data_IF_391482659545
#
_entry.id   IF_391482659545
#
_cell.length_a   1.000
_cell.length_b   1.000
_cell.length_c   1.000
_cell.angle_alpha   90.00
_cell.angle_beta   90.00
_cell.angle_gamma   90.00
#
_symmetry.space_group_name_H-M   'P 1'
#
loop_
_entity.id
_entity.type
_entity.pdbx_description
1 polymer ?
#
# COMPACT_ATOMS: atom_id res chain seq x y z
N UNK A 1 -8.15 -2.65 17.03
CA UNK A 1 -6.98 -1.74 16.55
C UNK A 1 -6.37 -1.99 15.24
N UNK A 2 -6.60 -0.97 14.59
CA UNK A 2 -7.10 -0.33 12.92
C UNK A 2 -6.18 -1.86 12.10
N UNK A 3 -5.15 -1.84 12.18
CA UNK A 3 -4.23 -2.99 11.77
C UNK A 3 -4.63 -4.28 11.23
N UNK A 4 -5.58 -5.03 12.61
CA UNK A 4 -6.08 -6.11 12.09
C UNK A 4 -7.39 -6.42 11.54
N UNK A 5 -8.00 -5.32 11.27
CA UNK A 5 -9.14 -5.16 10.44
C UNK A 5 -8.72 -4.77 8.88
N UNK A 6 -7.13 -3.94 8.55
CA UNK A 6 -6.83 -4.23 7.35
C UNK A 6 -6.61 -5.62 6.70
N UNK A 7 -5.38 -6.27 7.70
CA UNK A 7 -5.48 -7.70 7.71
C UNK A 7 -6.76 -8.49 7.36
N UNK A 8 -7.87 -8.66 7.78
CA UNK A 8 -8.81 -9.34 7.56
C UNK A 8 -9.18 -8.96 6.25
N UNK A 9 -9.52 -7.46 6.01
CA UNK A 9 -10.10 -6.82 4.59
C UNK A 9 -9.07 -7.69 3.56
N UNK A 10 -7.83 -7.70 4.14
CA UNK A 10 -7.12 -7.87 2.38
C UNK A 10 -7.14 -9.56 2.17
N UNK A 11 -7.50 -10.22 3.47
CA UNK A 11 -7.15 -11.69 3.27
C UNK A 11 -8.80 -12.07 2.50
N UNK A 12 -9.82 -11.15 3.00
CA UNK A 12 -11.13 -11.78 1.98
C UNK A 12 -11.08 -11.11 0.78
N UNK A 13 -10.40 -10.11 0.65
CA UNK A 13 -10.60 -9.58 -1.11
C UNK A 13 -9.45 -9.77 -1.84
N UNK A 14 -8.53 -10.81 -1.69
CA UNK A 14 -7.50 -11.39 -2.72
C UNK A 14 -8.33 -12.10 -3.48
N UNK A 15 -7.74 -11.45 -4.77
CA UNK A 15 -8.11 -12.23 -6.23
C UNK A 15 -7.85 -13.28 -6.83
N UNK A 16 -6.52 -13.94 -6.26
CA UNK A 16 -5.95 -14.54 -6.47
C UNK A 16 -4.71 -15.51 -5.52
N UNK A 17 -4.41 -16.82 -5.48
CA UNK A 17 -3.54 -16.99 -4.61
C UNK A 17 -1.67 -16.16 -4.84
N UNK A 18 -1.38 -15.35 -4.28
CA UNK A 18 0.14 -15.12 -4.71
C UNK A 18 0.91 -15.10 -3.43
N UNK A 19 2.50 -15.85 -3.31
CA UNK A 19 2.84 -16.20 -2.42
C UNK A 19 3.66 -14.56 -1.98
N UNK A 20 3.94 -13.54 -2.74
CA UNK A 20 4.37 -12.31 -2.70
C UNK A 20 3.26 -11.10 -2.13
N UNK A 21 3.52 -10.39 -2.58
CA UNK A 21 2.39 -8.81 -2.36
C UNK A 21 3.08 -8.74 -3.75
N UNK A 22 4.15 -8.43 -4.42
CA UNK A 22 4.82 -8.24 -5.98
C UNK A 22 4.50 -9.02 -6.98
N UNK A 23 3.69 -10.43 -6.76
CA UNK A 23 3.28 -11.42 -7.70
C UNK A 23 1.67 -10.80 -8.19
N UNK A 24 1.04 -9.82 -7.82
CA UNK A 24 -0.22 -8.72 -7.83
C UNK A 24 0.31 -7.84 -8.70
N UNK A 25 -0.34 -7.64 -9.48
CA UNK A 25 -0.27 -6.63 -10.60
C UNK A 25 -0.80 -5.44 -10.41
N UNK A 26 -0.47 -3.71 -10.82
CA UNK A 26 -0.98 -2.99 -10.12
C UNK A 26 -2.58 -2.74 -10.14
N UNK A 27 -3.10 -3.52 -11.35
CA UNK A 27 -5.03 -2.89 -11.01
C UNK A 27 -5.36 -3.96 -9.94
N UNK A 28 -4.69 -5.36 -10.00
CA UNK A 28 -5.16 -5.99 -8.57
C UNK A 28 -4.89 -5.38 -6.61
N UNK A 29 -3.91 -4.66 -7.38
CA UNK A 29 -3.15 -3.25 -6.02
C UNK A 29 -3.89 -2.90 -5.88
N UNK A 30 -5.11 -2.20 -6.92
CA UNK A 30 -5.62 -0.90 -6.68
C UNK A 30 -7.38 -1.40 -6.33
N UNK A 31 -8.18 -2.77 -6.86
CA UNK A 31 -8.87 -3.32 -6.62
C UNK A 31 -8.83 -3.50 -5.01
N UNK A 32 -7.82 -3.96 -4.33
CA UNK A 32 -7.24 -4.02 -2.89
C UNK A 32 -7.27 -2.94 -2.28
N UNK A 33 -6.96 -1.90 -2.51
CA UNK A 33 -6.73 -0.56 -2.11
C UNK A 33 -8.31 0.05 -1.81
N UNK A 34 -9.20 -0.19 -2.78
CA UNK A 34 -10.39 0.53 -2.98
C UNK A 34 -11.03 0.43 -1.91
N UNK A 35 -11.00 -1.31 -1.65
CA UNK A 35 -11.17 -1.42 0.11
C UNK A 35 -10.83 -1.05 1.11
N UNK A 36 -9.95 -0.77 0.80
CA UNK A 36 -9.39 0.52 2.23
C UNK A 36 -9.63 1.81 1.69
N UNK A 37 -10.28 2.28 0.74
CA UNK A 37 -10.86 3.86 0.93
C UNK A 37 -12.49 3.90 1.16
N UNK A 38 -12.62 2.75 0.65
CA UNK A 38 -14.24 3.02 1.31
C UNK A 38 -14.77 2.88 3.10
N UNK A 39 -13.58 2.60 3.54
CA UNK A 39 -13.47 2.63 5.01
C UNK A 39 -12.75 3.82 5.63
N UNK A 40 -12.28 4.61 4.82
CA UNK A 40 -11.43 5.87 4.96
C UNK A 40 -11.87 7.24 4.51
N UNK A 41 -11.66 8.37 5.48
CA UNK A 41 -12.07 9.54 4.29
C UNK A 41 -10.51 10.38 4.49
N UNK A 42 -10.24 11.02 3.21
CA UNK A 42 -9.23 11.71 3.34
C UNK A 42 -9.31 12.98 3.01
N UNK A 43 -8.54 14.12 3.42
CA UNK A 43 -8.32 15.52 3.50
C UNK A 43 -8.36 16.17 1.77
N UNK A 44 -7.59 15.33 1.22
CA UNK A 44 -7.46 16.08 -0.09
C UNK A 44 -7.22 14.57 -0.98
N UNK A 45 -6.99 15.14 -2.59
CA UNK A 45 -6.66 13.70 -3.14
C UNK A 45 -5.18 13.73 -3.05
N UNK A 46 -4.16 14.83 -2.83
CA UNK A 46 -2.80 14.45 -2.51
C UNK A 46 -2.61 13.49 -1.32
N UNK A 47 -3.73 13.50 0.00
CA UNK A 47 -3.57 12.52 0.80
C UNK A 47 -4.23 11.22 0.53
N UNK A 48 -4.62 11.23 0.02
CA UNK A 48 -5.08 9.75 -0.67
C UNK A 48 -4.17 9.23 -1.33
N UNK A 49 -3.45 10.05 -2.48
CA UNK A 49 -1.86 9.32 -3.28
C UNK A 49 -1.13 8.98 -2.27
N UNK A 50 -0.86 9.72 -1.17
CA UNK A 50 -0.01 9.15 -0.18
C UNK A 50 0.17 7.76 0.59
N UNK A 51 -1.24 8.34 1.00
CA UNK A 51 -1.78 6.97 1.27
C UNK A 51 -1.59 5.52 0.67
N UNK A 52 -1.97 5.62 -0.36
CA UNK A 52 -1.89 4.33 -1.62
C UNK A 52 -0.26 4.23 -2.08
N UNK A 53 0.80 5.14 -1.50
CA UNK A 53 2.00 4.70 -1.84
C UNK A 53 2.91 3.97 -0.27
N UNK A 54 1.94 4.70 1.20
CA UNK A 54 2.30 4.00 2.12
C UNK A 54 1.71 3.40 2.69
N UNK A 55 0.76 2.91 1.74
CA UNK A 55 -0.38 1.10 2.03
C UNK A 55 0.71 0.33 1.44
N UNK A 56 1.03 0.43 -0.14
CA UNK A 56 2.01 -0.20 -0.75
C UNK A 56 3.11 -0.76 0.23
N UNK A 57 3.71 0.21 0.36
CA UNK A 57 5.21 -0.04 1.51
C UNK A 57 4.90 -0.79 2.81
N UNK A 58 3.74 -0.60 3.37
CA UNK A 58 3.32 -1.47 4.64
C UNK A 58 3.06 -3.18 4.04
N UNK A 59 2.15 -2.97 2.83
CA UNK A 59 2.17 -4.07 2.50
C UNK A 59 2.79 -5.19 1.74
N UNK A 60 4.41 -4.59 1.22
CA UNK A 60 5.23 -5.44 0.88
C UNK A 60 5.67 -5.76 2.11
N UNK A 61 6.11 -5.08 3.16
CA UNK A 61 6.69 -5.12 4.19
C UNK A 61 5.69 -6.56 5.47
N UNK A 62 4.21 -6.29 5.09
CA UNK A 62 3.93 -7.05 6.50
C UNK A 62 3.17 -8.29 5.61
N UNK A 63 2.91 -8.54 4.34
CA UNK A 63 2.34 -9.57 3.58
C UNK A 63 2.65 -10.60 3.85
N UNK A 64 4.21 -11.12 4.02
CA UNK A 64 5.03 -12.13 4.37
C UNK A 64 4.60 -12.52 5.62
N UNK A 65 4.88 -11.68 6.84
CA UNK A 65 3.97 -11.96 8.02
C UNK A 65 3.01 -12.11 8.42
N UNK A 66 1.74 -11.78 7.57
CA UNK A 66 0.33 -12.43 7.50
C UNK A 66 0.27 -13.65 7.05
N UNK A 67 0.72 -14.04 5.90
CA UNK A 67 0.74 -15.41 5.34
C UNK A 67 1.41 -16.32 6.21
N UNK A 68 2.60 -15.86 6.61
CA UNK A 68 3.76 -16.72 8.02
C UNK A 68 2.31 -17.12 9.39
N UNK A 69 1.53 -16.15 9.52
CA UNK A 69 0.73 -16.01 10.79
C UNK A 69 -0.61 -17.04 10.18
N UNK A 70 -0.84 -17.02 9.25
CA UNK A 70 -1.84 -17.55 8.35
C UNK A 70 -1.54 -19.28 8.37
N UNK A 71 -0.94 -19.49 8.20
CA UNK A 71 0.24 -20.92 7.99
C UNK A 71 -0.25 -21.47 9.65
N UNK A 72 0.89 -20.73 10.25
CA UNK A 72 0.86 -21.23 11.65
C UNK A 72 -0.22 -21.79 12.25
N UNK A 73 -1.57 -20.32 12.05
CA UNK A 73 -2.81 -21.27 12.73
C UNK A 73 -3.20 -22.28 11.94
N UNK A 74 -3.24 -22.50 10.73
CA UNK A 74 -3.85 -23.70 9.75
C UNK A 74 -2.84 -24.71 10.35
N UNK A 75 -1.76 -25.05 10.66
CA UNK A 75 -0.81 -25.84 11.12
C UNK A 75 -1.74 -26.35 12.70
N UNK A 76 -1.97 -25.49 13.17
CA UNK A 76 -2.37 -25.65 14.76
C UNK A 76 -4.48 -26.10 14.61
N UNK A 77 -4.85 -25.63 13.79
CA UNK A 77 -6.05 -26.17 13.42
C UNK A 77 -5.65 -27.70 12.68
N UNK A 78 -5.30 -27.92 12.02
CA UNK A 78 -5.47 -29.53 11.23
C UNK A 78 -4.43 -29.95 12.18
N UNK A 79 -3.94 -29.91 13.21
CA UNK A 79 -2.83 -30.88 14.45
C UNK A 79 -2.06 -31.51 13.31
N UNK A 80 -1.08 -30.56 12.63
CA UNK A 80 0.00 -31.20 12.13
C UNK A 80 0.83 -30.04 11.65
N UNK A 81 2.16 -30.77 10.92
CA UNK A 81 3.34 -29.72 10.87
C UNK A 81 3.66 -30.27 9.22
N UNK A 82 3.03 -31.17 8.67
CA UNK A 82 2.76 -31.23 7.07
C UNK A 82 1.60 -29.97 6.26
N UNK A 83 2.41 -29.50 5.12
CA UNK A 83 2.27 -28.36 4.40
C UNK A 83 0.97 -28.95 3.98
N UNK A 84 1.03 -29.95 3.11
CA UNK A 84 -0.32 -31.00 2.76
C UNK A 84 -1.26 -30.68 3.44
N UNK A 85 -1.54 -30.86 4.98
CA UNK A 85 -2.51 -30.97 5.52
C UNK A 85 -3.45 -30.09 6.29
N UNK A 86 -2.47 -28.69 5.86
CA UNK A 86 -3.21 -27.28 6.25
C UNK A 86 -4.15 -26.98 4.95
N UNK A 87 -4.49 -27.95 3.94
CA UNK A 87 -5.13 -27.94 2.76
C UNK A 87 -6.79 -27.50 3.54
N UNK A 88 -7.41 -26.93 3.32
CA UNK A 88 -9.09 -26.37 3.62
C UNK A 88 -8.70 -25.89 5.02
N UNK A 89 -7.68 -25.69 5.67
CA UNK A 89 -7.58 -24.61 7.18
C UNK A 89 -6.76 -22.91 7.18
N UNK A 90 -7.63 -23.03 5.87
CA UNK A 90 -7.24 -21.79 5.72
C UNK A 90 -7.73 -20.38 7.05
N UNK A 91 -7.34 -18.80 6.37
CA UNK A 91 -8.00 -18.45 7.32
C UNK A 91 -9.47 -17.78 7.11
N UNK A 92 -10.13 -18.07 8.04
CA UNK A 92 -12.06 -17.96 7.42
C UNK A 92 -12.65 -16.74 7.08
N UNK A 93 -11.89 -15.72 6.47
CA UNK A 93 -11.89 -14.60 5.62
C UNK A 93 -11.34 -15.00 4.43
N UNK A 94 -10.69 -16.05 4.36
CA UNK A 94 -9.67 -15.99 2.78
C UNK A 94 -10.71 -17.14 2.15
N UNK A 95 -10.88 -17.14 0.56
CA UNK A 95 -11.42 -18.15 0.07
C UNK A 95 -10.83 -18.98 -0.26
N UNK A 96 -11.14 -20.29 -0.19
CA UNK A 96 -10.79 -21.30 0.25
C UNK A 96 -9.51 -21.57 -1.16
N UNK A 97 -9.97 -21.53 -2.46
CA UNK A 97 -9.51 -21.80 -3.83
C UNK A 97 -7.90 -21.08 -3.44
N UNK A 98 -7.89 -19.84 -3.14
CA UNK A 98 -6.95 -18.70 -2.84
C UNK A 98 -6.18 -19.47 -2.19
N UNK A 99 -6.41 -19.90 -0.62
CA UNK A 99 -5.69 -20.63 0.20
C UNK A 99 -4.85 -22.07 -0.24
N UNK A 100 -5.65 -22.80 -0.73
CA UNK A 100 -5.39 -23.74 -1.84
C UNK A 100 -4.49 -23.60 -2.46
N UNK A 101 -4.27 -22.81 -3.50
CA UNK A 101 -3.55 -21.96 -4.15
C UNK A 101 -1.74 -22.06 -3.50
N UNK A 102 -2.56 -21.18 -2.46
CA UNK A 102 -0.56 -20.66 -1.26
C UNK A 102 -0.18 -22.01 -0.70
N UNK A 103 -1.01 -22.91 -0.53
CA UNK A 103 -0.24 -24.55 -0.07
C UNK A 103 -0.20 -24.76 -1.49
N UNK A 104 -0.23 -24.96 -2.47
CA UNK A 104 0.12 -25.86 -3.27
C UNK A 104 1.57 -24.98 -3.76
N UNK A 105 1.60 -23.86 -3.51
CA UNK A 105 3.18 -22.92 -3.63
C UNK A 105 4.47 -23.39 -2.34
N UNK A 106 3.72 -23.84 -1.38
CA UNK A 106 4.46 -24.93 -0.25
C UNK A 106 5.15 -25.45 -0.70
N UNK A 107 4.12 -26.52 -1.10
CA UNK A 107 4.32 -28.09 -1.41
C UNK A 107 5.33 -28.12 -2.76
N UNK A 108 5.31 -26.92 -3.18
CA UNK A 108 6.76 -26.79 -4.61
C UNK A 108 7.57 -27.03 -3.97
N UNK A 109 8.63 -28.36 -4.10
CA UNK A 109 10.15 -28.70 -3.99
C UNK A 109 11.18 -27.67 -3.66
N UNK A 110 10.75 -26.68 -4.94
CA UNK A 110 11.89 -25.50 -4.92
C UNK A 110 11.71 -24.61 -3.71
N UNK A 111 10.60 -24.28 -3.53
CA UNK A 111 9.94 -23.43 -2.23
C UNK A 111 10.51 -24.04 -0.94
N UNK A 112 9.99 -25.81 -0.72
CA UNK A 112 10.93 -26.29 0.18
C UNK A 112 11.98 -26.27 0.85
N UNK A 113 12.82 -26.51 -0.47
CA UNK A 113 14.71 -26.37 -0.44
C UNK A 113 14.88 -25.10 -0.03
N UNK A 114 14.30 -24.19 -0.52
CA UNK A 114 14.77 -22.44 -0.16
C UNK A 114 14.32 -22.45 1.17
N UNK A 115 12.92 -22.57 2.02
CA UNK A 115 12.69 -22.29 2.85
C UNK A 115 13.71 -23.09 3.98
N UNK A 116 14.14 -24.70 3.91
CA UNK A 116 15.11 -25.26 4.39
C UNK A 116 16.30 -24.88 4.62
N UNK A 117 16.75 -24.10 3.59
CA UNK A 117 17.96 -23.82 3.59
C UNK A 117 17.73 -21.96 4.04
N UNK A 118 17.18 -21.07 3.90
CA UNK A 118 16.64 -20.16 4.80
C UNK A 118 16.60 -20.21 5.94
N UNK A 119 16.33 -21.22 7.25
CA UNK A 119 15.77 -21.71 8.50
C UNK A 119 16.99 -22.08 8.72
N UNK A 120 17.95 -23.05 8.06
CA UNK A 120 19.60 -23.67 8.44
C UNK A 120 20.57 -22.43 8.51
N UNK A 121 20.82 -21.33 7.61
CA UNK A 121 21.12 -19.98 7.77
C UNK A 121 21.12 -19.02 8.63
N UNK A 122 19.63 -18.97 9.31
CA UNK A 122 19.19 -18.15 10.04
C UNK A 122 19.68 -18.69 11.56
N UNK A 123 19.45 -20.13 11.51
CA UNK A 123 19.95 -21.16 12.97
C UNK A 123 21.66 -21.23 13.23
N UNK A 124 22.25 -21.07 12.03
CA UNK A 124 23.79 -21.25 11.75
C UNK A 124 24.59 -19.80 12.06
N UNK A 125 23.77 -18.51 12.44
CA UNK A 125 23.95 -17.34 12.39
C UNK A 125 24.11 -17.41 14.37
N UNK A 126 25.39 -17.14 14.58
CA UNK A 126 25.51 -16.74 16.21
C UNK A 126 24.71 -15.58 16.74
N UNK A 127 23.96 -15.68 17.77
CA UNK A 127 23.48 -14.90 18.29
C UNK A 127 23.87 -13.44 18.78
N UNK A 128 25.12 -13.24 18.73
CA UNK A 128 25.91 -11.87 19.00
C UNK A 128 26.29 -11.32 17.41
N UNK A 129 25.79 -12.00 16.30
CA UNK A 129 25.61 -11.57 14.89
C UNK A 129 24.47 -11.36 14.25
N UNK A 130 23.17 -11.61 15.35
CA UNK A 130 22.41 -10.65 14.46
C UNK A 130 22.30 -9.48 14.93
N UNK A 131 22.38 -8.91 13.58
CA UNK A 131 22.36 -7.27 13.71
C UNK A 131 21.38 -6.66 13.80
N UNK A 132 20.44 -6.00 14.92
CA UNK A 132 19.24 -5.10 15.44
C UNK A 132 19.59 -3.68 14.10
N UNK A 133 19.68 -4.21 12.96
CA UNK A 133 19.54 -3.09 11.85
C UNK A 133 20.09 -1.59 12.14
N UNK A 134 20.65 -0.89 13.09
CA UNK A 134 20.33 0.67 13.43
C UNK A 134 19.20 0.69 14.30
N UNK A 135 18.71 -0.62 14.81
CA UNK A 135 17.82 -0.30 16.25
C UNK A 135 18.52 0.13 17.81
N UNK A 136 18.63 1.03 17.91
CA UNK A 136 18.89 1.79 18.51
C UNK A 136 18.31 0.99 20.73
N UNK A 137 18.34 0.50 21.38
CA UNK A 137 17.85 0.14 22.71
C UNK A 137 16.99 1.05 23.33
N UNK A 138 15.65 0.89 24.02
CA UNK A 138 14.90 2.08 24.66
C UNK A 138 15.25 3.30 25.63
N UNK A 139 16.97 2.03 26.24
CA UNK A 139 17.78 3.40 26.97
C UNK A 139 18.36 4.09 26.21
N UNK A 140 19.33 3.81 25.52
CA UNK A 140 19.66 4.26 24.62
C UNK A 140 19.46 5.54 23.62
N UNK A 141 17.75 5.33 22.97
CA UNK A 141 17.53 5.99 22.54
C UNK A 141 16.56 7.17 23.79
N UNK A 142 16.38 6.96 24.79
CA UNK A 142 16.03 7.64 25.84
C UNK A 142 17.20 8.84 26.53
N UNK A 143 18.73 7.59 26.78
CA UNK A 143 19.88 8.74 26.83
C UNK A 143 19.94 9.78 25.67
N UNK A 144 19.79 9.97 24.44
CA UNK A 144 19.75 10.54 23.15
C UNK A 144 18.88 11.37 23.51
N UNK A 145 17.75 11.25 23.98
CA UNK A 145 16.71 12.49 24.05
C UNK A 145 16.79 13.34 25.33
N UNK A 146 17.48 12.71 26.65
CA UNK A 146 17.70 13.34 27.56
C UNK A 146 18.87 14.23 27.24
N UNK A 147 20.10 13.62 26.37
CA UNK A 147 20.96 14.79 26.45
C UNK A 147 20.35 15.73 25.18
N UNK A 148 19.65 15.94 24.23
CA UNK A 148 19.40 16.66 23.22
C UNK A 148 18.31 17.65 24.30
N UNK A 149 17.91 17.67 25.35
CA UNK A 149 17.09 18.20 26.29
C UNK A 149 17.64 19.26 26.87
N UNK A 150 19.04 18.48 27.59
CA UNK A 150 20.11 19.31 27.98
C UNK A 150 20.74 20.36 27.20
N UNK A 151 21.04 20.20 25.87
CA UNK A 151 21.96 20.72 24.83
C UNK A 151 20.84 21.88 24.66
N UNK A 152 19.96 21.58 23.97
CA UNK A 152 18.86 22.63 23.42
C UNK A 152 18.40 23.47 24.60
N UNK A 153 18.12 23.22 26.35
CA UNK A 153 18.13 24.10 27.17
C UNK A 153 19.48 25.14 27.62
N UNK A 154 20.82 24.27 27.27
CA UNK A 154 21.70 25.30 27.07
C UNK A 154 21.70 26.35 26.15
N UNK A 155 21.13 25.98 25.17
CA UNK A 155 21.47 26.82 23.90
C UNK A 155 20.75 28.20 23.45
N UNK A 156 18.83 27.68 24.24
CA UNK A 156 18.03 28.61 24.23
C UNK A 156 17.36 29.05 25.54
N UNK A 157 18.34 28.69 26.69
CA UNK A 157 17.42 29.09 28.18
C UNK A 157 16.52 28.30 28.23
N UNK A 158 15.96 28.26 29.38
CA UNK A 158 14.72 27.92 29.44
C UNK A 158 13.27 28.05 29.38
N UNK A 159 13.30 29.54 29.02
CA UNK A 159 12.00 29.97 28.31
C UNK A 159 11.71 29.41 26.87
N UNK A 160 10.84 28.93 26.33
CA UNK A 160 10.55 28.16 25.18
C UNK A 160 10.17 29.00 23.98
N UNK A 161 9.91 30.55 24.20
CA UNK A 161 9.81 31.30 23.15
C UNK A 161 10.14 30.89 21.55
N UNK A 162 11.24 31.15 21.67
CA UNK A 162 11.87 30.91 20.15
C UNK A 162 12.64 29.65 19.81
N UNK A 163 12.23 28.71 20.81
CA UNK A 163 12.95 27.45 20.29
C UNK A 163 12.13 26.68 18.62
N UNK A 164 12.84 26.30 17.64
CA UNK A 164 12.37 25.51 16.91
C UNK A 164 11.82 24.15 17.10
N UNK A 165 10.80 23.44 16.69
CA UNK A 165 10.23 22.37 17.49
C UNK A 165 10.87 21.19 17.10
N UNK A 166 12.24 20.84 16.13
CA UNK A 166 13.35 20.64 16.13
C UNK A 166 14.56 21.00 15.56
N UNK A 167 15.61 21.52 16.92
CA UNK A 167 17.02 22.10 16.14
C UNK A 167 17.70 21.05 15.58
N UNK A 168 17.80 20.74 13.73
CA UNK A 168 18.40 19.71 12.83
C UNK A 168 20.04 19.30 13.76
N UNK A 169 21.01 20.64 13.71
CA UNK A 169 22.50 20.85 13.73
C UNK A 169 22.30 19.76 15.34
N UNK A 170 22.03 20.60 16.15
CA UNK A 170 22.28 20.23 18.21
C UNK A 170 21.54 18.31 18.03
N UNK A 171 20.33 17.87 16.93
CA UNK A 171 20.44 16.47 16.85
C UNK A 171 21.64 15.46 16.32
N UNK A 172 21.90 16.62 15.26
CA UNK A 172 23.06 16.02 14.62
C UNK A 172 23.89 15.74 15.92
N UNK A 173 24.52 16.65 16.02
CA UNK A 173 25.77 16.31 17.50
C UNK A 173 25.24 15.17 18.48
N UNK A 174 24.01 15.37 18.70
CA UNK A 174 23.62 14.75 20.13
C UNK A 174 23.65 12.98 19.39
N UNK A 175 23.00 12.54 18.29
CA UNK A 175 22.46 11.43 17.81
C UNK A 175 23.70 10.82 16.76
N UNK A 176 24.74 12.06 16.97
CA UNK A 176 25.77 11.34 15.30
C UNK A 176 25.15 11.24 14.01
N UNK A 177 25.98 10.92 12.96
CA UNK A 177 25.60 10.47 11.91
C UNK A 177 25.94 9.72 11.33
N UNK A 178 24.96 8.86 10.67
CA UNK A 178 24.92 7.68 9.94
C UNK A 178 25.03 7.33 8.19
N UNK A 179 26.32 7.16 8.01
CA UNK A 179 26.60 6.56 6.94
C UNK A 179 25.78 6.12 5.81
N UNK A 180 24.32 6.32 6.20
CA UNK A 180 23.31 5.63 4.96
C UNK A 180 22.35 6.17 5.40
N UNK A 181 21.46 7.29 4.16
CA UNK A 181 19.94 8.07 3.95
C UNK A 181 19.40 8.81 5.61
N UNK A 182 19.47 9.93 4.84
CA UNK A 182 18.85 10.69 5.54
C UNK A 182 17.50 10.81 5.99
N UNK A 183 16.68 10.18 6.57
CA UNK A 183 14.92 10.89 6.59
C UNK A 183 14.48 11.40 7.79
N UNK A 184 15.00 12.90 7.53
CA UNK A 184 14.61 13.92 8.68
C UNK A 184 13.10 13.73 8.50
N UNK A 185 12.49 13.59 9.97
CA UNK A 185 11.01 13.42 9.89
C UNK A 185 10.01 11.73 9.90
N UNK A 186 9.73 11.29 10.44
CA UNK A 186 9.05 9.85 10.38
C UNK A 186 9.38 8.98 11.68
N UNK A 187 9.83 9.36 13.08
CA UNK A 187 9.78 8.26 14.02
C UNK A 187 8.26 8.05 13.93
N UNK A 188 8.02 6.68 13.56
CA UNK A 188 6.61 6.01 13.51
C UNK A 188 5.21 6.78 13.05
N UNK A 189 4.70 6.89 11.94
CA UNK A 189 3.35 6.69 11.59
C UNK A 189 2.86 5.56 12.30
N UNK A 190 2.53 5.88 13.44
CA UNK A 190 0.96 5.12 14.59
C UNK A 190 0.47 6.11 15.27
N UNK A 191 0.76 7.48 15.32
CA UNK A 191 -0.30 8.77 16.04
C UNK A 191 0.01 9.62 14.59
N UNK A 192 -0.51 9.09 13.72
CA UNK A 192 -1.55 10.16 12.58
C UNK A 192 -2.88 10.39 13.87
N UNK A 193 -2.62 11.60 14.21
CA UNK A 193 -3.97 11.90 14.97
C UNK A 193 -4.95 11.54 14.20
N UNK A 194 -5.44 10.85 14.78
CA UNK A 194 -6.90 10.26 15.12
C UNK A 194 -7.53 11.17 16.30
N UNK A 195 -7.62 12.89 16.25
CA UNK A 195 -8.64 12.96 17.17
C UNK A 195 -10.13 12.21 17.32
N UNK A 196 -9.81 11.59 19.01
CA UNK A 196 -11.09 10.88 19.09
C UNK A 196 -11.99 12.68 19.73
N UNK A 197 -12.66 12.86 18.94
CA UNK A 197 -13.43 14.24 19.33
C UNK A 197 -14.65 13.19 20.28
N UNK A 198 -14.34 13.00 21.31
CA UNK A 198 -15.13 13.18 22.69
C UNK A 198 -14.45 13.97 23.71
N UNK A 199 -14.83 14.89 24.26
CA UNK A 199 -15.13 16.17 25.47
C UNK A 199 -14.31 17.50 24.70
N UNK A 200 -15.43 17.89 24.13
CA UNK A 200 -15.23 19.64 24.05
C UNK A 200 -17.07 19.88 23.67
N UNK A 201 -17.75 20.59 24.67
CA UNK A 201 -18.99 21.03 24.75
C UNK A 201 -19.01 22.02 23.43
N UNK A 202 -20.66 21.58 22.82
CA UNK A 202 -20.90 22.91 21.88
C UNK A 202 -21.03 23.94 22.33
N UNK A 203 -20.73 24.77 21.03
CA UNK A 203 -21.27 26.26 21.13
C UNK A 203 -22.50 26.39 19.88
N UNK A 204 -23.32 27.33 20.66
CA UNK A 204 -24.49 27.83 20.04
C UNK A 204 -24.60 27.76 18.55
N UNK A 205 -25.78 27.58 18.27
CA UNK A 205 -26.37 27.61 16.58
C UNK A 205 -26.55 28.79 16.07
N UNK A 206 -26.04 29.09 14.70
CA UNK A 206 -25.77 30.04 13.85
C UNK A 206 -25.83 29.66 12.30
N UNK A 207 -26.81 29.18 11.74
CA UNK A 207 -26.79 29.70 10.11
C UNK A 207 -26.55 27.97 9.49
N UNK A 208 -27.28 27.44 9.24
CA UNK A 208 -27.81 26.26 8.13
C UNK A 208 -27.92 26.83 6.86
N UNK A 209 -27.25 26.83 5.89
CA UNK A 209 -26.79 26.91 4.51
C UNK A 209 -27.56 25.37 4.00
N UNK A 210 -28.55 25.02 3.38
CA UNK A 210 -29.09 24.12 3.14
C UNK A 210 -28.52 23.56 1.69
N UNK A 211 -27.00 23.37 1.47
CA UNK A 211 -26.79 22.74 0.16
C UNK A 211 -27.86 21.25 -0.15
N UNK A 212 -28.47 21.47 -1.17
CA UNK A 212 -29.45 20.16 -1.52
C UNK A 212 -28.51 18.74 -1.86
N UNK A 213 -28.54 17.58 -1.07
CA UNK A 213 -28.31 16.58 -1.42
C UNK A 213 -28.60 15.17 -2.83
N UNK A 214 -27.95 15.81 -4.10
CA UNK A 214 -28.04 15.07 -5.00
C UNK A 214 -28.41 14.01 -5.14
N UNK A 215 -29.87 13.33 -5.33
CA UNK A 215 -29.58 12.03 -5.10
C UNK A 215 -29.19 11.13 -6.23
N UNK A 216 -29.37 9.66 -5.74
CA UNK A 216 -28.69 8.41 -6.78
C UNK A 216 -29.41 8.21 -7.59
N UNK A 217 -30.56 8.65 -8.11
CA UNK A 217 -31.20 8.95 -9.12
C UNK A 217 -31.06 9.55 -10.19
N UNK A 218 -30.41 10.88 -9.86
CA UNK A 218 -30.03 12.10 -10.72
C UNK A 218 -28.99 11.48 -11.60
N UNK A 219 -27.83 10.90 -10.56
CA UNK A 219 -26.70 10.72 -11.37
C UNK A 219 -26.52 9.61 -12.19
N UNK A 220 -28.12 8.58 -11.89
CA UNK A 220 -27.64 7.27 -13.27
C UNK A 220 -29.05 8.17 -14.70
N UNK A 221 -29.85 8.71 -14.01
CA UNK A 221 -30.69 9.84 -15.56
C UNK A 221 -29.47 10.53 -16.30
N UNK A 222 -28.20 11.40 -15.52
CA UNK A 222 -27.48 12.37 -16.22
C UNK A 222 -26.82 10.88 -16.84
N UNK A 223 -26.29 10.08 -16.40
CA UNK A 223 -25.60 9.23 -17.06
C UNK A 223 -25.87 8.45 -18.42
N UNK A 224 -27.10 7.91 -18.75
CA UNK A 224 -28.23 7.72 -19.79
C UNK A 224 -28.31 8.51 -20.59
N UNK A 225 -28.24 10.01 -20.25
CA UNK A 225 -28.33 10.89 -21.08
C UNK A 225 -26.93 10.97 -22.00
N UNK A 226 -25.89 11.08 -21.09
CA UNK A 226 -24.66 11.56 -21.39
C UNK A 226 -23.97 10.32 -22.56
N UNK A 227 -23.95 9.27 -22.15
CA UNK A 227 -23.57 8.10 -23.09
C UNK A 227 -23.73 7.98 -24.25
N UNK A 228 -24.82 7.95 -24.87
CA UNK A 228 -25.06 7.78 -26.34
C UNK A 228 -25.03 9.02 -27.31
N UNK A 229 -25.18 10.01 -26.77
CA UNK A 229 -24.28 11.17 -27.49
C UNK A 229 -22.57 11.29 -27.57
N UNK A 230 -21.80 10.89 -25.96
CA UNK A 230 -20.65 10.70 -26.56
C UNK A 230 -20.18 9.68 -27.28
N UNK A 231 -21.05 8.32 -27.33
CA UNK A 231 -20.58 7.30 -28.30
C UNK A 231 -20.99 7.48 -29.77
N UNK A 232 -21.50 8.25 -30.06
CA UNK A 232 -21.90 8.82 -31.60
C UNK A 232 -21.11 9.71 -31.92
N UNK A 233 -20.46 10.84 -30.69
CA UNK A 233 -19.82 11.75 -31.66
C UNK A 233 -17.84 10.76 -31.42
N UNK A 234 -17.97 9.53 -30.84
CA UNK A 234 -16.39 9.29 -31.24
C UNK A 234 -16.25 7.94 -31.82
N UNK A 235 -16.93 7.17 -32.11
CA UNK A 235 -17.84 6.25 -33.07
C UNK A 235 -17.13 6.99 -34.83
N UNK A 236 -17.53 7.45 -35.02
CA UNK A 236 -17.35 7.99 -36.54
C UNK A 236 -15.99 8.54 -36.84
N UNK A 237 -15.78 8.70 -36.08
CA UNK A 237 -13.98 9.02 -36.13
C UNK A 237 -12.95 7.82 -36.04
N UNK A 238 -13.12 7.36 -34.81
CA UNK A 238 -12.33 5.85 -34.75
C UNK A 238 -12.82 4.47 -35.68
N UNK A 239 -13.90 4.97 -36.29
CA UNK A 239 -14.42 3.79 -37.68
C UNK A 239 -13.40 4.59 -39.25
N UNK A 240 -13.67 5.60 -38.83
CA UNK A 240 -12.81 6.83 -40.09
C UNK A 240 -11.26 5.88 -40.50
N UNK A 241 -10.58 7.05 -39.39
CA UNK A 241 -9.21 6.37 -38.69
C UNK A 241 -8.66 4.33 -39.06
N UNK A 242 -9.58 4.04 -38.53
CA UNK A 242 -9.45 2.57 -39.29
C UNK A 242 -9.58 2.27 -40.35
N UNK A 243 -10.72 3.02 -41.28
CA UNK A 243 -11.33 2.22 -42.66
C UNK A 243 -9.73 3.30 -43.30
N UNK A 244 -9.32 4.24 -43.52
CA UNK A 244 -7.98 5.02 -43.88
C UNK A 244 -6.90 3.98 -43.60
N UNK A 245 -6.31 3.76 -42.18
CA UNK A 245 -5.10 3.01 -41.95
C UNK A 245 -5.04 1.62 -42.58
N UNK A 246 -6.44 0.59 -43.14
CA UNK A 246 -6.21 -0.29 -43.60
C UNK A 246 -6.56 -0.34 -45.02
N UNK A 247 -6.98 0.81 -45.62
CA UNK A 247 -7.64 1.30 -46.78
C UNK A 247 -5.57 1.49 -47.73
N UNK A 248 -5.35 2.36 -46.65
CA UNK A 248 -3.41 2.67 -47.11
C UNK A 248 -2.81 1.56 -46.74
N UNK A 249 -2.63 0.57 -46.09
CA UNK A 249 -1.73 -0.73 -45.90
C UNK A 249 -2.31 -1.96 -47.23
N UNK A 250 -3.98 -1.67 -47.85
CA UNK A 250 -4.21 -2.48 -48.71
C UNK A 250 -3.69 -1.98 -50.32
N UNK A 251 -3.37 -0.64 -50.28
CA UNK A 251 -3.13 0.18 -51.14
C UNK A 251 -0.85 0.22 -51.71
N UNK A 252 -0.59 0.04 -50.49
CA UNK A 252 0.67 -0.41 -50.33
C UNK A 252 1.49 -1.55 -50.91
N UNK A 253 0.40 -2.46 -50.77
CA UNK A 253 0.48 -4.27 -51.17
C UNK A 253 0.17 -4.59 -52.83
N UNK A 254 -0.18 -3.38 -53.81
CA UNK A 254 -0.70 -3.12 -54.78
C UNK A 254 0.84 -3.35 -55.95
N UNK A 255 1.06 -4.04 -56.28
CA UNK A 255 2.05 -4.00 -57.63
C UNK A 255 1.69 -3.36 -59.00
N UNK A 256 2.25 -2.23 -58.99
CA UNK A 256 2.80 -1.28 -59.88
C UNK A 256 1.63 -0.47 -60.62
N UNK A 257 1.65 0.28 -61.04
CA UNK A 257 1.51 0.90 -62.50
C UNK A 257 2.02 2.87 -62.31
N UNK A 258 2.33 3.67 -64.26
CA UNK A 258 3.83 3.87 -63.99
C UNK A 258 3.71 5.31 -63.59
N UNK A 259 4.81 5.84 -63.66
CA UNK A 259 5.63 7.31 -63.24
C UNK A 259 5.21 8.05 -64.76
N UNK A 260 4.91 8.80 -65.11
CA UNK A 260 4.89 9.49 -65.88
C UNK A 260 6.23 10.76 -65.89
N UNK A 261 6.36 10.47 -67.71
CA UNK A 261 7.75 10.77 -67.63
C UNK A 261 7.50 12.73 -67.77
N UNK A 262 7.92 13.37 -67.28
CA UNK A 262 7.70 14.96 -67.84
C UNK A 262 8.59 14.91 -69.26
N UNK A 263 7.88 15.21 -70.44
CA UNK A 263 8.97 15.72 -71.64
C UNK A 263 8.27 17.46 -71.63
#
# INVERSE_FOLDING_TARGET
MVTRDITKDLLSRMPSPAPRWQDYCPNMKDELFKGFLEKHEFASNYDKAMARTVWNKTMHDRYPDILKRARNRAFKEANSTSIADIKGHGPKAMKVDVWNGLVYHWLDSKWQNKSVAGQKNRAAMPAHKLHTAGSISFGEHKRRKDSYGEVISQKYGEDLIDQPEVDPDVWTEVAGTNKKGRVHGLGRILDIGIHDHRDVPLPEDTGVSTVKSVSHTDITEAIKEALPSAINAVLPSVVNEAIQSNLLSLLSKIPEFPQEKNH
#
